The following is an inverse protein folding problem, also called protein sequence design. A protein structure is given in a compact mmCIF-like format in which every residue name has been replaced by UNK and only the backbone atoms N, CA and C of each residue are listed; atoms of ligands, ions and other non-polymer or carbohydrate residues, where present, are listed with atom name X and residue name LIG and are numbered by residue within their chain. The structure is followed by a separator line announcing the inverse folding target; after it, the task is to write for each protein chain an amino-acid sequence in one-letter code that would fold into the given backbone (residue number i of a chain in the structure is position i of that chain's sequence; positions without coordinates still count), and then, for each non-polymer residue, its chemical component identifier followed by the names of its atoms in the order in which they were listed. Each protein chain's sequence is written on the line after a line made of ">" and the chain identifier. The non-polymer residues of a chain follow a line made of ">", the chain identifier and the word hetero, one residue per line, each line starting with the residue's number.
data_IF_663220335992
#
_entry.id   IF_663220335992
#
_cell.length_a   1.000
_cell.length_b   1.000
_cell.length_c   1.000
_cell.angle_alpha   90.00
_cell.angle_beta   90.00
_cell.angle_gamma   90.00
#
_symmetry.space_group_name_H-M   'P 1'
#
loop_
_entity.id
_entity.type
_entity.pdbx_description
1 polymer ?
#
# COMPACT_ATOMS: atom_id res chain seq x y z
N UNK A 1 32.31 31.21 18.41
CA UNK A 1 31.16 30.88 17.60
C UNK A 1 30.99 28.97 17.61
N UNK A 2 30.00 28.80 18.42
CA UNK A 2 30.13 26.90 18.89
C UNK A 2 29.84 26.07 17.91
N UNK A 3 31.11 25.31 17.26
CA UNK A 3 30.95 24.52 16.47
C UNK A 3 29.70 23.57 16.51
N UNK A 4 28.03 23.14 15.83
CA UNK A 4 27.70 22.28 15.90
C UNK A 4 28.14 21.45 15.52
N UNK A 5 27.92 19.86 16.53
CA UNK A 5 27.95 18.75 16.75
C UNK A 5 27.70 18.59 15.57
N UNK A 6 28.85 17.41 14.77
CA UNK A 6 28.74 16.77 13.36
C UNK A 6 27.71 15.64 14.47
N UNK A 7 26.66 15.51 14.11
CA UNK A 7 25.62 14.41 14.69
C UNK A 7 25.84 13.01 13.68
N UNK A 8 26.28 11.82 14.64
CA UNK A 8 26.66 10.81 14.04
C UNK A 8 25.86 10.35 12.54
N UNK A 9 25.10 11.22 11.56
CA UNK A 9 24.40 10.72 10.67
C UNK A 9 24.22 11.91 9.83
N UNK A 10 24.41 12.17 8.63
CA UNK A 10 23.72 13.11 7.90
C UNK A 10 22.85 13.31 7.55
N UNK A 11 22.13 14.54 7.21
CA UNK A 11 20.50 14.36 7.67
C UNK A 11 20.22 13.24 6.28
N UNK A 12 20.56 13.70 5.11
CA UNK A 12 20.51 12.95 4.03
C UNK A 12 20.46 11.73 3.94
N UNK A 13 21.43 10.93 4.86
CA UNK A 13 21.78 9.33 5.00
C UNK A 13 20.53 9.10 6.16
N UNK A 14 19.81 10.03 7.04
CA UNK A 14 18.55 9.75 7.94
C UNK A 14 17.37 10.20 7.27
N UNK A 15 17.02 10.86 5.69
CA UNK A 15 16.26 10.95 5.39
C UNK A 15 15.91 9.26 4.57
N UNK A 16 16.88 9.01 3.90
CA UNK A 16 17.47 7.97 3.29
C UNK A 16 16.83 6.96 3.75
N UNK A 17 17.68 6.33 4.98
CA UNK A 17 17.35 5.27 5.97
C UNK A 17 15.97 5.27 6.50
N UNK A 18 15.13 6.56 6.84
CA UNK A 18 13.52 6.51 6.83
C UNK A 18 12.75 6.01 5.54
N UNK A 19 13.31 6.31 4.31
CA UNK A 19 12.60 5.88 2.86
C UNK A 19 12.97 3.95 2.79
N UNK A 20 13.81 3.87 3.38
CA UNK A 20 14.16 2.45 3.33
C UNK A 20 13.35 1.85 4.19
N UNK A 21 13.27 2.07 5.50
CA UNK A 21 13.13 1.46 6.81
C UNK A 21 11.15 0.97 6.19
N UNK A 22 10.15 2.50 5.87
CA UNK A 22 9.43 2.44 5.21
C UNK A 22 9.10 1.53 4.16
N UNK A 23 9.73 1.47 3.17
CA UNK A 23 9.85 0.39 2.06
C UNK A 23 9.79 -0.71 2.45
N UNK A 24 10.62 -1.09 3.51
CA UNK A 24 10.57 -2.85 3.55
C UNK A 24 10.30 -3.16 4.68
N UNK A 25 8.93 -1.93 5.49
CA UNK A 25 7.59 -1.88 6.34
C UNK A 25 6.47 -2.36 5.48
N UNK A 26 6.05 -2.02 4.77
CA UNK A 26 5.30 -2.14 3.44
C UNK A 26 5.51 -3.43 2.70
N UNK A 27 6.85 -3.76 2.49
CA UNK A 27 6.91 -5.21 1.65
C UNK A 27 6.55 -6.23 2.53
N UNK A 28 7.40 -6.12 3.69
CA UNK A 28 7.09 -6.79 5.21
C UNK A 28 5.33 -7.29 5.12
N UNK A 29 4.72 -5.77 5.38
CA UNK A 29 3.34 -5.83 5.56
C UNK A 29 2.11 -6.87 4.71
N UNK A 30 2.70 -6.27 2.98
CA UNK A 30 2.21 -7.31 2.30
C UNK A 30 2.60 -8.74 1.98
N UNK A 31 3.39 -8.88 2.51
CA UNK A 31 4.17 -10.60 2.70
C UNK A 31 3.42 -11.39 3.77
N UNK A 32 2.94 -10.21 4.87
CA UNK A 32 2.23 -10.91 6.17
C UNK A 32 0.70 -10.98 5.13
N UNK A 33 0.06 -9.96 4.78
CA UNK A 33 -0.98 -10.15 4.01
C UNK A 33 -1.38 -11.36 3.35
N UNK A 34 -0.28 -11.83 2.37
CA UNK A 34 -0.34 -12.62 1.74
C UNK A 34 -0.42 -14.09 2.28
N UNK A 35 0.70 -14.21 3.44
CA UNK A 35 0.46 -15.53 3.99
C UNK A 35 -0.85 -16.15 4.98
N UNK A 36 -1.35 -14.59 5.49
CA UNK A 36 -2.70 -15.14 6.34
C UNK A 36 -3.72 -15.42 4.91
N UNK A 37 -3.75 -14.69 4.20
CA UNK A 37 -4.83 -15.48 3.07
C UNK A 37 -4.41 -16.71 2.33
N UNK A 38 -3.66 -16.99 2.38
CA UNK A 38 -2.59 -18.69 2.04
C UNK A 38 -3.03 -19.34 3.10
N UNK A 39 -2.91 -18.75 5.05
CA UNK A 39 -3.27 -19.67 6.14
C UNK A 39 -5.25 -19.71 6.09
N UNK A 40 -5.45 -18.96 5.69
CA UNK A 40 -7.23 -18.76 5.38
C UNK A 40 -7.84 -19.65 4.73
N UNK A 41 -7.14 -19.67 3.46
CA UNK A 41 -7.42 -20.49 2.44
C UNK A 41 -7.14 -22.27 2.91
N UNK A 42 -5.88 -22.61 3.65
CA UNK A 42 -5.56 -23.75 3.92
C UNK A 42 -6.11 -24.13 5.21
N UNK A 43 -7.11 -22.90 5.95
CA UNK A 43 -7.87 -23.85 7.03
C UNK A 43 -9.42 -23.87 6.36
N UNK A 44 -9.96 -22.92 5.41
CA UNK A 44 -11.28 -23.15 4.65
C UNK A 44 -11.03 -24.78 4.28
N UNK A 45 -9.91 -25.01 3.48
CA UNK A 45 -9.93 -26.47 2.87
C UNK A 45 -10.13 -27.42 3.62
N UNK A 46 -9.52 -27.31 4.89
CA UNK A 46 -9.33 -28.08 6.11
C UNK A 46 -11.20 -28.55 6.94
N UNK A 47 -11.93 -27.38 6.73
CA UNK A 47 -12.65 -27.18 7.52
C UNK A 47 -14.22 -27.51 6.61
N UNK A 48 -13.64 -27.10 5.78
CA UNK A 48 -14.92 -27.27 4.66
C UNK A 48 -15.21 -28.59 3.89
N UNK A 49 -15.81 -29.48 4.37
CA UNK A 49 -15.91 -30.88 3.70
C UNK A 49 -16.02 -31.23 2.58
N UNK A 50 -15.72 -31.85 1.43
CA UNK A 50 -16.42 -32.03 -0.26
C UNK A 50 -17.95 -32.08 0.38
N UNK A 51 -18.68 -31.87 -0.46
CA UNK A 51 -20.35 -31.79 -1.06
C UNK A 51 -20.14 -33.53 -1.31
N UNK A 52 -21.53 -34.33 -0.34
CA UNK A 52 -20.95 -35.77 -0.57
C UNK A 52 -22.06 -35.99 -1.77
N UNK A 53 -22.17 -37.34 -2.36
CA UNK A 53 -22.57 -37.71 -3.16
C UNK A 53 -23.85 -37.98 -3.29
N UNK A 54 -24.98 -37.05 -3.83
CA UNK A 54 -26.09 -36.63 -3.54
C UNK A 54 -27.14 -37.59 -4.45
N UNK A 55 -26.44 -37.64 -5.89
CA UNK A 55 -26.81 -38.23 -6.86
C UNK A 55 -27.35 -39.73 -6.98
N UNK A 56 -26.45 -40.68 -6.00
CA UNK A 56 -25.78 -42.06 -5.94
C UNK A 56 -26.87 -42.48 -4.35
N UNK A 57 -27.53 -41.64 -3.78
CA UNK A 57 -27.93 -41.59 -2.40
C UNK A 57 -29.04 -42.40 -2.18
N UNK A 58 -29.45 -42.90 -1.19
CA UNK A 58 -30.88 -43.54 -0.99
C UNK A 58 -31.70 -42.22 -0.13
N UNK A 59 -32.95 -42.33 -0.33
CA UNK A 59 -33.56 -41.11 0.62
C UNK A 59 -33.71 -41.33 2.02
N UNK A 60 -33.26 -42.13 2.22
CA UNK A 60 -33.04 -42.31 4.26
C UNK A 60 -31.86 -41.80 4.52
N UNK A 61 -30.52 -41.96 3.20
CA UNK A 61 -29.19 -41.51 3.30
C UNK A 61 -29.36 -39.72 2.93
N UNK A 62 -30.06 -39.36 2.30
CA UNK A 62 -30.35 -37.90 1.72
C UNK A 62 -30.70 -37.42 2.91
N UNK A 63 -31.65 -38.00 3.87
CA UNK A 63 -32.54 -37.10 5.10
C UNK A 63 -31.60 -37.14 6.08
N UNK A 64 -30.78 -38.37 6.27
CA UNK A 64 -29.44 -37.96 7.34
C UNK A 64 -28.55 -37.20 7.22
N UNK A 65 -27.90 -36.95 5.87
CA UNK A 65 -27.13 -36.03 5.40
C UNK A 65 -27.59 -34.35 5.56
N UNK A 66 -28.82 -34.27 5.19
CA UNK A 66 -29.62 -33.00 5.53
C UNK A 66 -29.62 -32.35 7.04
N UNK A 67 -29.65 -33.72 7.91
CA UNK A 67 -29.77 -33.39 9.40
C UNK A 67 -28.93 -33.05 10.05
N UNK A 68 -27.61 -33.62 9.27
CA UNK A 68 -26.62 -33.93 10.05
C UNK A 68 -25.55 -31.66 9.52
N UNK A 69 -26.09 -31.70 8.26
CA UNK A 69 -26.14 -29.74 7.61
C UNK A 69 -26.55 -29.43 8.57
N UNK A 70 -27.74 -28.85 9.06
CA UNK A 70 -28.52 -28.37 9.41
C UNK A 70 -28.12 -27.98 11.01
N UNK A 71 -27.45 -29.42 11.75
CA UNK A 71 -26.96 -29.27 13.09
C UNK A 71 -25.61 -28.88 13.16
N UNK A 72 -24.64 -29.17 12.06
CA UNK A 72 -23.46 -27.68 12.31
C UNK A 72 -23.85 -26.93 11.54
N UNK A 73 -24.69 -26.11 10.36
CA UNK A 73 -25.04 -24.80 10.66
C UNK A 73 -25.40 -24.33 12.05
N UNK A 74 -26.36 -24.45 13.03
CA UNK A 74 -26.73 -24.22 14.04
C UNK A 74 -25.53 -24.07 15.04
N UNK A 75 -24.96 -24.74 15.15
CA UNK A 75 -23.57 -25.12 15.63
C UNK A 75 -22.56 -23.95 15.24
N UNK A 76 -22.24 -23.56 14.03
CA UNK A 76 -20.98 -22.63 13.44
C UNK A 76 -21.69 -21.60 13.96
N UNK A 77 -23.21 -21.18 13.23
CA UNK A 77 -23.99 -19.77 13.75
C UNK A 77 -23.94 -19.25 15.35
N UNK A 78 -23.91 -20.36 16.66
CA UNK A 78 -23.67 -19.81 17.17
C UNK A 78 -22.14 -19.51 17.70
N UNK A 79 -21.11 -20.35 17.25
CA UNK A 79 -19.59 -20.06 17.57
C UNK A 79 -19.37 -18.71 16.73
N UNK A 80 -19.87 -18.83 15.47
CA UNK A 80 -20.01 -17.14 14.71
C UNK A 80 -20.27 -16.30 15.78
N UNK A 81 -21.50 -15.90 16.51
CA UNK A 81 -22.10 -15.16 17.38
C UNK A 81 -21.19 -15.04 18.58
N UNK A 82 -20.53 -16.07 18.83
CA UNK A 82 -19.61 -15.86 20.41
C UNK A 82 -18.36 -15.25 20.08
N UNK A 83 -17.98 -15.00 18.89
CA UNK A 83 -16.57 -14.71 18.09
C UNK A 83 -16.99 -13.39 18.12
N UNK A 84 -18.03 -13.06 17.08
CA UNK A 84 -18.49 -11.71 16.67
C UNK A 84 -18.32 -10.48 17.51
N UNK A 85 -19.35 -10.98 18.75
CA UNK A 85 -19.70 -10.27 20.22
C UNK A 85 -18.33 -9.89 21.54
N UNK A 86 -17.48 -11.07 21.03
CA UNK A 86 -15.92 -11.02 21.30
C UNK A 86 -15.13 -9.80 20.71
N UNK A 87 -15.04 -9.51 19.65
CA UNK A 87 -15.10 -8.62 18.45
C UNK A 87 -15.49 -7.61 19.33
N UNK A 88 -16.53 -7.04 19.07
CA UNK A 88 -16.99 -6.13 18.89
C UNK A 88 -17.10 -5.97 20.64
N UNK A 89 -17.13 -6.40 21.51
CA UNK A 89 -16.39 -5.60 22.44
C UNK A 89 -15.20 -5.35 22.81
N UNK A 90 -14.08 -5.84 22.07
CA UNK A 90 -12.57 -5.19 22.07
C UNK A 90 -12.73 -4.19 21.54
N UNK A 91 -13.22 -4.14 19.97
CA UNK A 91 -13.48 -2.38 19.49
C UNK A 91 -13.84 -1.58 20.14
N UNK A 92 -15.00 -1.63 20.93
CA UNK A 92 -15.48 -1.22 22.22
C UNK A 92 -14.37 -0.29 23.21
N UNK A 93 -13.99 -1.64 23.49
CA UNK A 93 -12.55 -1.26 24.71
C UNK A 93 -11.03 -0.55 23.61
N UNK A 94 -10.83 -0.99 22.31
CA UNK A 94 -10.06 0.16 21.63
C UNK A 94 -10.36 1.28 21.45
N UNK A 95 -12.03 1.73 21.09
CA UNK A 95 -12.17 3.01 21.06
C UNK A 95 -11.87 3.59 22.72
N UNK A 96 -12.59 3.06 23.49
CA UNK A 96 -12.61 3.94 25.06
C UNK A 96 -10.83 4.05 25.27
N UNK A 97 -10.12 3.59 24.96
CA UNK A 97 -8.80 3.73 25.08
C UNK A 97 -8.27 4.41 23.91
N UNK A 98 -8.38 4.86 23.00
CA UNK A 98 -8.10 5.89 21.61
C UNK A 98 -8.75 7.10 22.52
N UNK A 99 -9.79 7.33 22.99
CA UNK A 99 -10.73 8.38 23.43
C UNK A 99 -9.82 8.97 24.70
N UNK A 100 -9.37 8.15 25.64
CA UNK A 100 -8.58 8.53 26.75
C UNK A 100 -7.25 8.56 26.61
N UNK A 101 -6.52 8.29 25.43
CA UNK A 101 -5.04 8.55 24.79
C UNK A 101 -5.24 9.87 24.21
N UNK A 102 -6.37 10.32 23.70
CA UNK A 102 -6.35 11.23 22.49
C UNK A 102 -6.78 12.52 23.72
N UNK A 103 -7.68 12.31 25.15
CA UNK A 103 -7.84 13.54 26.20
C UNK A 103 -6.95 13.46 26.86
N UNK A 104 -5.63 12.47 27.27
CA UNK A 104 -4.56 12.86 27.77
C UNK A 104 -3.65 13.32 26.70
N UNK A 105 -3.43 13.20 25.90
CA UNK A 105 -2.25 14.07 24.73
C UNK A 105 -3.29 15.34 24.42
N UNK A 106 -4.07 15.37 24.69
CA UNK A 106 -4.91 17.32 25.26
C UNK A 106 -5.97 17.20 23.57
N UNK A 107 -7.25 17.75 23.34
CA UNK A 107 -8.34 17.75 22.70
C UNK A 107 -7.46 19.17 21.69
N UNK A 108 -6.50 19.44 21.90
CA UNK A 108 -6.23 20.96 21.64
C UNK A 108 -4.47 20.62 21.03
N UNK A 109 -3.71 19.91 20.99
CA UNK A 109 -2.85 20.00 20.43
C UNK A 109 -2.63 20.70 19.15
N UNK A 110 -2.33 22.08 19.35
CA UNK A 110 -2.15 23.17 19.21
C UNK A 110 -1.58 22.92 17.86
N UNK A 111 -1.68 22.95 16.35
CA UNK A 111 -1.07 22.58 15.49
C UNK A 111 0.04 23.77 15.32
N UNK A 112 1.16 23.25 15.06
CA UNK A 112 2.35 24.34 14.47
C UNK A 112 2.17 24.89 13.72
N UNK A 113 1.82 26.77 14.04
CA UNK A 113 1.48 27.35 12.86
C UNK A 113 3.04 27.44 11.91
N UNK A 114 2.90 26.61 11.01
CA UNK A 114 4.01 26.21 9.53
C UNK A 114 3.57 27.36 8.98
N UNK A 115 4.50 28.82 8.88
CA UNK A 115 4.32 29.45 7.97
C UNK A 115 4.41 28.97 6.05
N UNK A 116 3.16 29.12 5.97
CA UNK A 116 2.60 28.25 4.63
C UNK A 116 3.11 29.20 3.53
N UNK A 117 4.21 29.61 3.07
CA UNK A 117 4.21 30.31 2.11
C UNK A 117 3.53 30.11 0.60
N UNK A 118 2.78 31.02 0.55
CA UNK A 118 1.73 31.57 -0.15
C UNK A 118 2.03 31.11 -2.29
N UNK A 119 3.21 30.49 -2.47
CA UNK A 119 4.06 29.72 -3.60
C UNK A 119 3.51 28.96 -3.83
N UNK A 120 2.84 28.00 -2.97
CA UNK A 120 2.33 26.45 -3.12
C UNK A 120 1.08 26.68 -3.39
N UNK A 121 0.22 27.71 -3.66
CA UNK A 121 -1.33 27.83 -4.22
C UNK A 121 -1.31 28.53 -6.00
N UNK A 122 0.34 28.99 -5.75
CA UNK A 122 -0.07 29.84 -7.43
C UNK A 122 0.63 28.39 -7.83
N UNK A 123 1.18 27.27 -7.36
CA UNK A 123 1.65 26.28 -8.70
C UNK A 123 0.16 25.10 -8.10
N UNK A 124 -0.31 25.42 -7.62
CA UNK A 124 -1.72 24.72 -7.67
C UNK A 124 -2.35 24.49 -8.84
N UNK A 125 -2.61 25.36 -9.54
CA UNK A 125 -3.21 25.70 -11.03
C UNK A 125 -2.56 24.66 -12.05
N UNK A 126 -1.36 24.57 -11.91
CA UNK A 126 -0.34 23.56 -12.68
C UNK A 126 -0.56 22.60 -12.22
N UNK A 127 -0.50 22.21 -10.80
CA UNK A 127 -1.01 21.10 -10.21
C UNK A 127 -2.06 19.75 -10.44
N UNK A 128 -2.88 20.77 -10.80
CA UNK A 128 -4.14 19.78 -11.10
C UNK A 128 -3.74 19.15 -12.84
N UNK A 129 -3.18 19.70 -13.56
CA UNK A 129 -2.79 18.94 -14.86
C UNK A 129 -1.73 18.23 -14.37
N UNK A 130 -1.18 17.56 -13.43
CA UNK A 130 -0.31 16.56 -13.28
C UNK A 130 -0.79 15.56 -12.69
N UNK A 131 -2.08 15.36 -12.74
CA UNK A 131 -2.92 13.81 -12.38
C UNK A 131 -2.14 12.81 -13.31
N UNK A 132 -1.05 13.19 -14.18
CA UNK A 132 -0.34 12.08 -14.54
C UNK A 132 1.51 12.42 -14.64
N UNK A 133 1.86 11.47 -13.50
CA UNK A 133 3.42 11.84 -13.50
C UNK A 133 4.12 12.80 -14.77
N UNK A 134 4.52 14.01 -14.18
CA UNK A 134 5.11 14.84 -14.84
C UNK A 134 7.05 14.15 -14.42
N UNK A 135 6.98 13.07 -15.31
CA UNK A 135 7.93 12.48 -15.79
C UNK A 135 9.25 13.58 -16.18
N UNK A 136 9.86 14.48 -15.70
CA UNK A 136 10.42 15.26 -15.98
C UNK A 136 11.65 15.13 -16.70
N UNK A 137 12.38 13.79 -16.82
CA UNK A 137 13.19 13.04 -17.45
C UNK A 137 12.27 12.67 -18.85
N UNK A 138 11.39 12.93 -19.42
CA UNK A 138 10.71 12.70 -21.00
C UNK A 138 11.19 14.04 -21.79
N UNK A 139 10.83 15.21 -20.84
CA UNK A 139 10.93 16.73 -21.59
C UNK A 139 12.49 17.30 -21.46
N UNK A 140 13.51 16.06 -21.08
CA UNK A 140 15.12 16.38 -21.28
C UNK A 140 15.15 15.69 -22.62
N UNK A 141 16.20 16.51 -23.52
CA UNK A 141 16.96 15.84 -24.63
C UNK A 141 17.92 15.68 -24.10
N UNK A 142 17.99 13.89 -24.37
CA UNK A 142 19.47 13.30 -23.68
C UNK A 142 20.18 13.64 -25.20
N UNK A 143 21.54 14.18 -24.75
CA UNK A 143 22.66 14.38 -25.82
C UNK A 143 23.28 12.62 -25.83
N UNK A 144 23.06 12.00 -27.27
CA UNK A 144 23.80 10.87 -27.13
C UNK A 144 25.42 11.74 -27.99
N UNK A 145 26.28 11.38 -26.71
CA UNK A 145 27.38 11.58 -26.94
C UNK A 145 28.24 10.46 -27.79
N UNK A 146 28.22 10.78 -29.55
CA UNK A 146 29.00 9.68 -30.08
C UNK A 146 30.59 10.47 -30.01
N UNK A 147 30.67 10.00 -28.85
CA UNK A 147 32.29 10.65 -28.18
C UNK A 147 32.62 9.00 -28.78
N UNK A 148 32.42 8.23 -28.60
CA UNK A 148 32.86 7.24 -28.91
C UNK A 148 32.56 5.71 -30.51
N UNK A 149 32.05 7.01 -31.11
CA UNK A 149 31.71 5.82 -32.74
C UNK A 149 33.10 6.85 -33.28
N UNK A 150 33.69 5.56 -33.85
CA UNK A 150 34.71 5.55 -34.58
C UNK A 150 34.21 6.03 -36.18
N UNK A 151 35.19 6.72 -36.57
CA UNK A 151 35.16 7.76 -38.12
C UNK A 151 34.10 6.94 -39.11
N UNK A 152 33.38 7.33 -39.81
CA UNK A 152 32.58 7.09 -41.13
C UNK A 152 32.47 8.61 -41.82
N UNK A 153 33.21 9.00 -42.02
CA UNK A 153 33.02 10.21 -43.89
C UNK A 153 31.73 10.64 -43.48
N UNK A 154 31.45 12.35 -43.57
CA UNK A 154 30.22 13.01 -43.92
C UNK A 154 30.93 14.12 -44.95
N UNK A 155 30.18 13.71 -46.00
CA UNK A 155 30.57 14.10 -47.42
C UNK A 155 29.46 15.51 -47.28
N UNK A 156 30.82 16.23 -48.08
CA UNK A 156 30.40 17.92 -48.17
C UNK A 156 28.93 18.19 -48.54
N UNK A 157 27.83 18.78 -47.90
CA UNK A 157 26.68 19.28 -48.64
C UNK A 157 26.98 20.63 -49.11
N UNK A 158 27.21 21.04 -49.63
CA UNK A 158 27.09 22.55 -50.70
C UNK A 158 25.38 23.16 -50.37
N UNK A 159 25.76 24.01 -49.85
CA UNK A 159 24.49 24.81 -49.61
C UNK A 159 24.19 25.98 -50.89
N UNK A 160 23.13 25.73 -51.22
CA UNK A 160 22.60 26.40 -52.90
C UNK A 160 21.48 27.25 -52.20
N UNK A 161 20.86 28.31 -52.37
CA UNK A 161 21.58 29.20 -53.24
C UNK A 161 21.13 30.63 -52.70
N UNK A 162 21.76 31.47 -51.97
CA UNK A 162 21.15 33.09 -52.67
C UNK A 162 21.16 33.01 -54.89
N UNK A 163 20.23 33.36 -54.86
CA UNK A 163 19.73 33.94 -56.23
C UNK A 163 18.65 34.13 -56.42
N UNK A 164 17.93 35.66 -56.28
CA UNK A 164 16.99 36.41 -56.83
C UNK A 164 15.66 35.62 -56.56
#
# INVERSE_FOLDING_TARGET
>A
MKKAKKGFLTPERKKKLRKLLMMKAAEDLKKQQMLKEQERQSVLNERIVPLPELESSGEDELQRISKEFADSVIRLEREKYDLSYTVRQKDFEINELTIAVNDLRGKFVKPTLKKVSKTDSQFAKLKTKEGQKVDFRNNLKTVEKKQFALEEKDEKIKVEWSKN
#
